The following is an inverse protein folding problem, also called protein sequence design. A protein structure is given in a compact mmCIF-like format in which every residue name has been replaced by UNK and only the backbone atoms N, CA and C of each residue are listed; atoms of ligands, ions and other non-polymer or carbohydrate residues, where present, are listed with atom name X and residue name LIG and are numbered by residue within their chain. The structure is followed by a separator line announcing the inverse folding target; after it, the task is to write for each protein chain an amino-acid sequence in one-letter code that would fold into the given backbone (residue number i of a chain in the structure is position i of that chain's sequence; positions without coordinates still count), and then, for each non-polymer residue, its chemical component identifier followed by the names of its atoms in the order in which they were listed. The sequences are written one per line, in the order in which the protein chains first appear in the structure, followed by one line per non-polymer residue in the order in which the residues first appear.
data_IF_430887524257
#
_entry.id   IF_430887524257
#
_cell.length_a   1.000
_cell.length_b   1.000
_cell.length_c   1.000
_cell.angle_alpha   90.00
_cell.angle_beta   90.00
_cell.angle_gamma   90.00
#
_symmetry.space_group_name_H-M   'P 1'
#
loop_
_entity.id
_entity.type
_entity.pdbx_description
1 polymer ?
#
# COMPACT_ATOMS: atom_id res chain seq x y z
N UNK A 1 6.61 35.18 22.87
CA UNK A 1 7.14 34.55 21.68
C UNK A 1 6.86 32.89 21.95
N UNK A 2 5.50 32.75 20.91
CA UNK A 2 4.71 31.41 21.35
C UNK A 2 5.30 30.67 20.97
N UNK A 3 6.28 29.56 20.81
CA UNK A 3 6.97 28.71 20.23
C UNK A 3 6.26 26.98 20.03
N UNK A 4 4.83 26.86 19.55
CA UNK A 4 4.08 26.03 19.31
C UNK A 4 2.74 26.09 18.01
N UNK A 5 3.23 26.87 17.16
CA UNK A 5 2.44 26.80 15.78
C UNK A 5 2.88 26.63 14.62
N UNK A 6 4.15 25.74 14.76
CA UNK A 6 4.46 24.69 13.73
C UNK A 6 4.00 23.55 13.53
N UNK A 7 2.90 23.03 14.50
CA UNK A 7 2.16 21.34 14.07
C UNK A 7 0.73 21.63 13.75
N UNK A 8 0.83 22.72 12.24
CA UNK A 8 0.25 22.48 11.61
C UNK A 8 -0.55 21.73 11.64
N UNK A 9 -2.15 21.84 11.99
CA UNK A 9 -2.88 20.96 12.15
C UNK A 9 -3.05 20.21 10.77
N UNK A 10 -3.10 18.70 10.55
CA UNK A 10 -3.12 18.32 9.81
C UNK A 10 -4.61 18.34 8.76
N UNK A 11 -4.77 19.27 7.60
CA UNK A 11 -5.11 19.13 6.60
C UNK A 11 -5.05 17.87 6.06
N UNK A 12 -6.13 17.41 5.28
CA UNK A 12 -5.90 16.23 4.35
C UNK A 12 -5.42 16.15 3.38
N UNK A 13 -5.04 17.09 2.92
CA UNK A 13 -4.13 17.23 1.82
C UNK A 13 -2.66 17.18 2.04
N UNK A 14 -2.33 17.74 3.25
CA UNK A 14 -0.75 16.95 3.31
C UNK A 14 -0.39 15.98 3.40
N UNK A 15 -1.19 14.73 4.41
CA UNK A 15 -0.58 13.35 4.34
C UNK A 15 -1.11 12.15 3.08
N UNK A 16 -1.54 13.07 2.10
CA UNK A 16 -1.88 12.17 0.69
C UNK A 16 -0.79 12.66 -0.02
N UNK A 17 0.16 13.93 0.14
CA UNK A 17 1.01 14.41 -0.87
C UNK A 17 1.77 13.52 0.09
N UNK A 18 2.43 13.39 1.07
CA UNK A 18 3.57 13.12 2.21
C UNK A 18 3.06 11.50 1.72
N UNK A 19 2.32 10.27 1.56
CA UNK A 19 2.16 9.03 1.34
C UNK A 19 2.89 9.22 -0.37
N UNK A 20 2.79 9.81 -1.25
CA UNK A 20 2.79 10.12 -2.77
C UNK A 20 4.37 10.33 -2.46
N UNK A 21 4.88 11.62 -2.29
CA UNK A 21 5.87 11.96 -2.41
C UNK A 21 7.25 11.03 -1.11
N UNK A 22 7.02 10.71 -0.22
CA UNK A 22 7.83 10.19 0.80
C UNK A 22 7.95 8.73 0.82
N UNK A 23 6.65 7.88 0.11
CA UNK A 23 6.32 6.53 0.04
C UNK A 23 6.24 5.86 -1.06
N UNK A 24 5.47 6.28 -1.65
CA UNK A 24 4.73 6.01 -3.04
C UNK A 24 5.75 5.88 -4.70
N UNK A 25 5.98 7.07 -4.29
CA UNK A 25 6.96 7.79 -5.36
C UNK A 25 8.78 7.25 -5.17
N UNK A 26 8.95 6.61 -3.76
CA UNK A 26 10.09 6.07 -3.96
C UNK A 26 10.28 4.57 -3.82
N UNK A 27 9.29 3.73 -3.65
CA UNK A 27 9.04 2.63 -3.86
C UNK A 27 9.18 2.44 -4.92
N UNK A 28 9.98 0.92 -5.61
CA UNK A 28 10.44 0.22 -6.42
C UNK A 28 9.06 -0.24 -7.63
N UNK A 29 8.98 -0.09 -8.79
CA UNK A 29 7.89 -0.48 -9.39
C UNK A 29 7.16 -1.49 -8.92
N UNK A 30 7.93 -2.39 -8.77
CA UNK A 30 7.70 -4.18 -8.37
C UNK A 30 6.64 -4.09 -6.77
N UNK A 31 7.51 -3.55 -6.21
CA UNK A 31 6.74 -3.34 -4.61
C UNK A 31 5.76 -2.32 -4.58
N UNK A 32 5.24 -1.76 -5.38
CA UNK A 32 4.62 -0.36 -5.88
C UNK A 32 3.43 -1.26 -6.77
N UNK A 33 3.35 -2.06 -7.33
CA UNK A 33 2.83 -3.36 -8.03
C UNK A 33 2.21 -3.92 -6.98
N UNK A 34 2.84 -4.35 -6.53
CA UNK A 34 2.63 -5.35 -4.88
C UNK A 34 1.32 -4.83 -4.26
N UNK A 35 1.50 -3.34 -3.71
CA UNK A 35 0.70 -2.76 -2.56
C UNK A 35 -0.15 -2.46 -3.46
N UNK A 36 -0.64 -1.93 -4.49
CA UNK A 36 -1.79 -1.63 -5.60
C UNK A 36 -2.26 -2.75 -5.68
N UNK A 37 -1.45 -4.02 -6.24
CA UNK A 37 -2.29 -4.81 -6.25
C UNK A 37 -3.18 -5.52 -4.54
N UNK A 38 -2.52 -5.41 -3.72
CA UNK A 38 -3.52 -5.90 -2.56
C UNK A 38 -4.55 -5.00 -2.00
N UNK A 39 -4.45 -3.46 -2.30
CA UNK A 39 -4.91 -2.59 -2.52
C UNK A 39 -6.67 -2.84 -2.61
N UNK A 40 -6.75 -3.68 -3.72
CA UNK A 40 -8.07 -4.20 -3.97
C UNK A 40 -8.66 -5.07 -3.39
N UNK A 41 -7.73 -5.69 -3.22
CA UNK A 41 -8.33 -6.92 -1.57
C UNK A 41 -9.26 -6.99 -1.11
N UNK A 42 -11.03 -7.73 -0.65
CA UNK A 42 -11.39 -7.89 0.49
C UNK A 42 -11.59 -7.74 1.63
N UNK A 43 -10.37 -8.38 1.79
CA UNK A 43 -9.81 -10.03 3.02
C UNK A 43 -7.95 -10.00 2.41
N UNK A 44 -7.50 -10.01 3.95
CA UNK A 44 -5.93 -10.95 3.95
C UNK A 44 -5.50 -11.51 2.63
N UNK A 45 -4.92 -11.50 2.08
CA UNK A 45 -4.14 -12.38 0.60
C UNK A 45 -3.52 -13.50 1.31
N UNK A 46 -3.46 -15.02 0.94
CA UNK A 46 -2.24 -15.52 1.69
C UNK A 46 -1.15 -15.11 0.01
N UNK A 47 -0.03 -15.07 1.10
CA UNK A 47 0.92 -14.57 0.14
C UNK A 47 1.57 -15.06 -1.03
N UNK A 48 1.27 -16.54 -0.93
CA UNK A 48 1.50 -16.91 -2.26
C UNK A 48 0.40 -17.22 -3.42
N UNK A 49 -0.56 -16.63 -3.58
CA UNK A 49 -1.78 -16.14 -3.93
C UNK A 49 -1.04 -14.73 -4.25
N UNK A 50 -0.66 -13.52 -3.58
CA UNK A 50 -0.27 -12.22 -3.77
C UNK A 50 0.90 -12.56 -4.86
N UNK A 51 2.02 -13.37 -4.19
CA UNK A 51 3.20 -13.03 -5.23
C UNK A 51 3.02 -13.68 -6.61
N UNK A 52 2.45 -14.71 -6.92
CA UNK A 52 1.97 -15.19 -8.26
C UNK A 52 0.86 -14.40 -8.76
N UNK A 53 0.01 -13.51 -7.95
CA UNK A 53 -0.89 -12.65 -9.36
C UNK A 53 0.18 -11.06 -9.66
N UNK A 54 1.61 -10.98 -8.56
CA UNK A 54 2.11 -9.67 -9.02
C UNK A 54 3.52 -10.77 -9.55
N UNK A 55 3.95 -11.89 -9.76
CA UNK A 55 5.09 -12.46 -10.49
C UNK A 55 6.32 -11.94 -9.71
N UNK A 56 5.69 -12.12 -8.35
CA UNK A 56 6.98 -12.01 -7.20
C UNK A 56 7.81 -13.14 -6.71
N UNK A 57 9.00 -13.38 -6.58
CA UNK A 57 9.79 -14.57 -6.52
C UNK A 57 10.42 -14.59 -5.21
N UNK A 58 9.73 -15.53 -4.43
CA UNK A 58 10.51 -15.45 -2.52
C UNK A 58 9.99 -14.95 -1.47
N UNK A 59 10.11 -14.36 -0.69
CA UNK A 59 9.46 -13.85 0.42
C UNK A 59 9.19 -12.84 0.22
N UNK A 60 7.73 -12.22 1.42
CA UNK A 60 7.07 -11.26 1.66
C UNK A 60 8.45 -10.00 1.56
N UNK A 61 8.53 -8.86 1.07
CA UNK A 61 9.56 -7.79 1.64
C UNK A 61 9.51 -6.94 2.18
N UNK A 62 10.85 -7.45 2.74
CA UNK A 62 10.95 -7.02 4.25
C UNK A 62 10.62 -5.43 4.61
N UNK A 63 11.15 -4.62 3.90
CA UNK A 63 11.36 -3.55 3.72
C UNK A 63 9.77 -3.18 4.38
N UNK A 64 8.84 -3.41 3.68
CA UNK A 64 7.57 -3.04 3.33
C UNK A 64 6.52 -3.38 4.62
N UNK A 65 6.95 -4.62 5.07
CA UNK A 65 6.87 -5.55 6.73
C UNK A 65 7.28 -4.40 7.57
N UNK A 66 8.53 -4.19 7.77
CA UNK A 66 8.97 -3.58 8.09
C UNK A 66 8.37 -2.21 8.52
N UNK A 67 8.55 -1.49 7.73
CA UNK A 67 7.70 0.06 7.76
C UNK A 67 6.53 -0.33 7.96
N UNK A 68 5.37 -1.24 8.05
CA UNK A 68 4.17 -1.32 8.12
C UNK A 68 3.44 -0.86 7.19
N UNK A 69 4.33 -0.96 6.35
CA UNK A 69 3.34 -0.52 4.70
C UNK A 69 2.20 -2.19 4.47
N UNK A 70 3.14 -2.99 4.81
CA UNK A 70 2.77 -4.29 4.36
C UNK A 70 2.38 -5.16 5.66
N UNK A 71 1.47 -5.60 6.16
CA UNK A 71 1.16 -6.16 7.76
C UNK A 71 0.73 -8.03 6.97
N UNK A 72 1.32 -8.44 8.09
CA UNK A 72 1.68 -9.76 8.30
C UNK A 72 0.40 -10.34 9.47
N UNK A 73 -0.80 -10.79 8.76
CA UNK A 73 -2.20 -11.66 9.54
C UNK A 73 -1.51 -12.59 9.71
N UNK A 74 -3.08 -13.05 10.66
CA UNK A 74 -3.19 -14.85 10.54
C UNK A 74 -3.57 -15.40 9.64
N UNK A 75 -4.69 -14.86 8.31
CA UNK A 75 -5.18 -15.15 7.34
C UNK A 75 -4.92 -14.70 5.92
N UNK A 76 -3.24 -14.06 6.31
CA UNK A 76 -2.47 -13.69 4.94
C UNK A 76 -2.10 -11.76 5.23
N UNK A 77 -1.74 -12.02 3.76
CA UNK A 77 -0.99 -9.92 3.58
C UNK A 77 -1.96 -9.41 3.78
N UNK A 78 -1.75 -8.17 4.41
CA UNK A 78 -3.13 -7.04 4.10
C UNK A 78 -2.39 -5.63 3.93
N UNK A 79 -2.67 -4.50 3.59
CA UNK A 79 -2.44 -3.07 3.47
C UNK A 79 -2.75 -2.79 4.81
N UNK A 80 -2.04 -1.53 5.09
CA UNK A 80 -2.27 -0.28 5.77
C UNK A 80 -3.42 0.29 5.47
N UNK A 81 -4.54 0.91 6.20
CA UNK A 81 -5.82 1.27 5.79
C UNK A 81 -5.62 2.73 4.92
N UNK A 82 -4.48 3.32 5.98
CA UNK A 82 -4.48 4.86 4.90
C UNK A 82 -3.94 4.87 3.68
N UNK A 83 -2.81 3.85 3.55
CA UNK A 83 -2.04 3.16 2.02
C UNK A 83 -3.53 3.29 1.34
N UNK A 84 -4.12 2.03 1.58
CA UNK A 84 -5.23 1.18 0.88
C UNK A 84 -5.98 2.54 0.16
N UNK A 85 -6.34 2.93 1.19
CA UNK A 85 -7.46 4.36 0.68
C UNK A 85 -6.66 5.24 -0.26
N UNK A 86 -5.64 5.62 -0.22
CA UNK A 86 -4.85 6.53 -1.15
C UNK A 86 -4.63 5.65 -2.23
N UNK A 87 -4.12 4.05 -2.54
CA UNK A 87 -3.83 3.22 -3.59
C UNK A 87 -5.18 3.28 -4.54
N UNK A 88 -6.75 2.65 -3.89
CA UNK A 88 -7.33 2.79 -4.42
C UNK A 88 -8.37 4.30 -4.92
N UNK A 89 -7.99 5.70 -4.49
CA UNK A 89 -8.24 6.70 -5.26
C UNK A 89 -7.13 6.69 -6.68
N UNK A 90 -6.45 5.87 -6.90
CA UNK A 90 -5.42 6.53 -8.04
C UNK A 90 -6.09 5.32 -9.07
N UNK A 91 -7.06 4.43 -9.12
CA UNK A 91 -7.13 3.75 -10.19
C UNK A 91 -8.81 3.62 -10.58
N UNK A 92 -8.32 3.74 -11.73
CA UNK A 92 -9.58 3.70 -12.85
C UNK A 92 -9.77 2.72 -13.03
N UNK A 93 -9.29 2.25 -14.38
CA UNK A 93 -9.30 1.61 -15.16
C UNK A 93 -8.08 0.04 -15.05
N UNK A 94 -7.15 0.02 -14.24
CA UNK A 94 -6.24 -1.04 -13.58
C UNK A 94 -7.02 -1.97 -12.46
N UNK A 95 -8.14 -1.16 -11.67
CA UNK A 95 -8.67 -2.05 -10.67
C UNK A 95 -9.25 -3.46 -10.68
N UNK A 96 -9.62 -3.33 -12.06
CA UNK A 96 -10.33 -5.08 -12.39
C UNK A 96 -9.59 -5.82 -13.01
N UNK A 97 -8.81 -4.99 -13.15
CA UNK A 97 -7.18 -6.13 -13.64
C UNK A 97 -6.18 -6.48 -12.80
N UNK A 98 -6.50 -5.52 -11.85
CA UNK A 98 -5.91 -6.45 -10.42
C UNK A 98 -6.57 -7.41 -9.29
N UNK A 99 -7.71 -6.59 -9.12
CA UNK A 99 -8.79 -8.02 -8.72
C UNK A 99 -8.85 -8.99 -9.45
N UNK A 100 -8.96 -9.22 -10.79
CA UNK A 100 -8.86 -10.06 -11.31
C UNK A 100 -7.45 -11.47 -10.63
N UNK A 101 -6.25 -10.99 -10.76
CA UNK A 101 -5.02 -11.32 -10.13
C UNK A 101 -5.46 -12.01 -8.70
N UNK A 102 -6.18 -12.10 -8.42
CA UNK A 102 -6.44 -12.59 -6.88
C UNK A 102 -7.19 -13.45 -6.60
N UNK A 103 -8.35 -13.69 -7.97
CA UNK A 103 -9.36 -14.07 -8.08
C UNK A 103 -8.76 -15.91 -8.52
#
# INVERSE_FOLDING_TARGET
MELLELYGQPTHKDWLRFLDEEILLRLPDKEKELLATLAVAQSPVPWDVLAKGVGWNGVPPENLVKHGLLLELEDGMWLHEALRERLLRDVGEQQQARKQRLD
#
